data_IF_576650912476
#
_entry.id   IF_576650912476
#
_cell.length_a   1.000
_cell.length_b   1.000
_cell.length_c   1.000
_cell.angle_alpha   90.00
_cell.angle_beta   90.00
_cell.angle_gamma   90.00
#
_symmetry.space_group_name_H-M   'P 1'
#
loop_
_entity.id
_entity.type
_entity.pdbx_description
1 polymer ?
#
# COMPACT_ATOMS: atom_id res chain seq x y z
N UNK A 1 -17.52 11.81 -20.93
CA UNK A 1 -16.60 12.45 -20.33
C UNK A 1 -16.04 11.36 -19.62
N UNK A 2 -14.53 10.58 -19.47
CA UNK A 2 -13.43 10.61 -19.81
C UNK A 2 -12.89 9.42 -19.82
N UNK A 3 -12.79 8.21 -21.10
CA UNK A 3 -11.85 7.12 -21.09
C UNK A 3 -10.31 7.46 -21.28
N UNK A 4 -10.15 8.78 -20.85
CA UNK A 4 -8.58 9.22 -20.72
C UNK A 4 -7.83 8.86 -19.27
N UNK A 5 -9.23 8.80 -18.47
CA UNK A 5 -8.94 9.43 -17.16
C UNK A 5 -8.46 7.54 -16.57
N UNK A 6 -8.98 6.60 -17.38
CA UNK A 6 -8.71 4.81 -16.88
C UNK A 6 -7.59 4.75 -17.64
N UNK A 7 -6.71 5.22 -18.22
CA UNK A 7 -5.49 4.91 -19.02
C UNK A 7 -4.40 5.87 -17.87
N UNK A 8 -4.55 6.52 -17.05
CA UNK A 8 -3.82 7.14 -16.55
C UNK A 8 -3.53 7.02 -14.88
N UNK A 9 -2.89 6.26 -14.37
CA UNK A 9 -2.32 5.63 -13.06
C UNK A 9 -1.60 6.77 -12.54
N UNK A 10 -2.41 7.93 -11.33
CA UNK A 10 -1.26 9.00 -10.82
C UNK A 10 -1.08 8.67 -9.59
N UNK A 11 0.20 8.70 -8.81
CA UNK A 11 0.59 8.84 -7.34
C UNK A 11 -0.68 9.05 -6.39
N UNK A 12 -1.43 10.07 -7.15
CA UNK A 12 -2.41 10.95 -6.30
C UNK A 12 -3.99 9.61 -6.29
N UNK A 13 -4.14 9.14 -7.16
CA UNK A 13 -5.17 8.57 -7.80
C UNK A 13 -4.99 7.13 -6.60
N UNK A 14 -3.95 6.55 -6.96
CA UNK A 14 -3.66 5.28 -6.14
C UNK A 14 -3.51 5.29 -5.14
N UNK A 15 -3.11 6.85 -4.37
CA UNK A 15 -3.30 6.80 -3.27
C UNK A 15 -4.69 7.00 -2.95
N UNK A 16 -5.52 7.82 -3.09
CA UNK A 16 -6.88 7.15 -2.70
C UNK A 16 -7.53 6.53 -2.78
N UNK A 17 -7.26 5.64 -4.14
CA UNK A 17 -8.19 4.35 -4.46
C UNK A 17 -8.06 3.63 -3.28
N UNK A 18 -6.33 3.57 -2.95
CA UNK A 18 -6.36 2.18 -1.32
C UNK A 18 -6.84 2.95 -0.05
N UNK A 19 -6.45 4.43 0.27
CA UNK A 19 -7.37 4.73 1.06
C UNK A 19 -9.07 4.37 1.01
N UNK A 20 -9.55 4.57 -0.01
CA UNK A 20 -11.03 4.37 -0.25
C UNK A 20 -11.25 2.86 -0.06
N UNK A 21 -10.66 1.74 0.00
CA UNK A 21 -10.84 0.43 -0.59
C UNK A 21 -10.52 0.20 1.28
N UNK A 22 -9.66 0.51 1.82
CA UNK A 22 -9.41 0.24 3.25
C UNK A 22 -10.60 0.98 4.09
N UNK A 23 -10.94 2.19 4.11
CA UNK A 23 -12.21 2.63 4.51
C UNK A 23 -13.49 2.21 4.39
N UNK A 24 -13.77 1.31 2.87
CA UNK A 24 -14.87 0.60 2.59
C UNK A 24 -14.72 -0.91 3.04
N UNK A 25 -13.70 -1.42 3.25
CA UNK A 25 -13.82 -2.66 3.82
C UNK A 25 -13.81 -2.57 5.85
N UNK A 26 -13.79 -1.53 6.21
CA UNK A 26 -14.28 -1.42 7.63
C UNK A 26 -13.33 -1.60 8.66
N UNK A 27 -11.56 -1.77 7.65
CA UNK A 27 -10.80 -2.34 8.50
C UNK A 27 -10.65 -4.49 8.49
N UNK A 28 -11.53 -4.73 7.54
CA UNK A 28 -10.76 -5.97 7.52
C UNK A 28 -9.95 -6.24 6.56
N UNK A 29 -9.55 -5.06 5.40
CA UNK A 29 -8.24 -5.31 4.43
C UNK A 29 -6.90 -4.90 5.21
N UNK A 30 -5.82 -4.97 5.28
CA UNK A 30 -4.65 -4.18 5.78
C UNK A 30 -3.92 -3.56 4.29
N UNK A 31 -3.23 -2.74 4.88
CA UNK A 31 -2.50 -1.38 3.33
C UNK A 31 -2.22 -2.04 2.36
N UNK A 32 -1.08 -3.09 2.82
CA UNK A 32 -0.56 -4.14 1.85
C UNK A 32 -1.52 -5.11 0.74
N UNK A 33 -2.62 -5.24 1.86
CA UNK A 33 -3.97 -6.44 0.65
C UNK A 33 -4.54 -5.55 -0.25
N UNK A 34 -4.91 -4.12 0.11
CA UNK A 34 -5.63 -3.30 -0.34
C UNK A 34 -4.76 -2.87 -1.44
N UNK A 35 -3.54 -2.59 -1.18
CA UNK A 35 -2.52 -2.34 -2.51
C UNK A 35 -2.61 -3.70 -3.44
N UNK A 36 -2.46 -4.68 -3.17
CA UNK A 36 -2.40 -5.88 -3.97
C UNK A 36 -3.74 -5.94 -4.99
N UNK A 37 -4.52 -5.74 -4.11
CA UNK A 37 -6.07 -5.63 -4.80
C UNK A 37 -6.13 -4.62 -6.02
N UNK A 38 -5.86 -3.48 -5.61
CA UNK A 38 -5.67 -2.14 -6.53
C UNK A 38 -4.83 -2.39 -7.80
N UNK A 39 -3.78 -2.76 -7.38
CA UNK A 39 -2.42 -3.51 -8.88
C UNK A 39 -3.64 -4.62 -9.45
N UNK A 40 -4.16 -5.76 -9.07
CA UNK A 40 -4.39 -6.47 -9.45
C UNK A 40 -5.72 -5.99 -10.36
N UNK A 41 -6.43 -5.38 -9.96
CA UNK A 41 -7.91 -4.69 -10.83
C UNK A 41 -7.67 -4.15 -12.12
N UNK A 42 -6.65 -3.22 -11.80
CA UNK A 42 -6.24 -2.32 -12.86
C UNK A 42 -5.07 -2.72 -13.93
N UNK A 43 -4.44 -4.07 -13.49
CA UNK A 43 -3.66 -4.35 -14.35
C UNK A 43 -2.20 -4.19 -14.00
N UNK A 44 -1.84 -3.50 -12.99
CA UNK A 44 -0.13 -2.52 -12.53
C UNK A 44 0.61 -3.63 -12.29
N UNK A 45 1.48 -3.70 -13.20
CA UNK A 45 2.80 -4.39 -12.29
C UNK A 45 3.18 -3.81 -11.65
N UNK A 46 3.61 -5.02 -10.30
CA UNK A 46 4.31 -5.08 -8.95
C UNK A 46 5.63 -4.00 -8.65
N UNK A 47 6.65 -4.14 -9.90
CA UNK A 47 7.73 -2.91 -10.03
C UNK A 47 7.30 -1.55 -10.13
N UNK A 48 6.42 -1.24 -10.85
CA UNK A 48 6.26 0.20 -11.23
C UNK A 48 5.06 0.85 -9.78
N UNK A 49 4.75 0.01 -9.33
CA UNK A 49 4.02 0.28 -8.03
C UNK A 49 4.90 0.91 -6.93
N UNK A 50 6.63 1.02 -6.70
CA UNK A 50 7.18 1.68 -5.96
C UNK A 50 7.05 3.35 -6.28
N UNK A 51 6.70 3.51 -7.93
CA UNK A 51 6.67 5.03 -8.38
C UNK A 51 5.51 5.33 -7.80
N UNK A 52 4.57 4.75 -7.75
CA UNK A 52 2.97 5.24 -7.19
C UNK A 52 2.57 5.21 -5.83
N UNK A 53 3.23 4.33 -5.01
CA UNK A 53 3.38 4.80 -3.93
C UNK A 53 3.79 6.29 -3.07
N UNK A 54 2.96 6.80 -2.27
CA UNK A 54 3.42 8.25 -1.80
C UNK A 54 4.11 7.86 -0.42
N UNK A 55 4.75 8.45 -0.04
CA UNK A 55 5.85 8.38 1.18
C UNK A 55 5.28 7.98 2.34
N UNK A 56 3.76 8.74 2.53
CA UNK A 56 2.85 8.22 3.92
C UNK A 56 2.18 6.63 3.44
N UNK A 57 1.74 6.53 2.45
CA UNK A 57 1.33 5.22 2.05
C UNK A 57 2.00 4.20 2.37
N UNK A 58 3.89 4.34 2.22
CA UNK A 58 5.08 3.02 2.19
C UNK A 58 4.79 3.53 3.89
N UNK A 59 4.81 4.14 4.43
CA UNK A 59 5.04 4.02 6.00
C UNK A 59 4.34 3.14 6.86
N UNK A 60 2.34 3.04 5.92
CA UNK A 60 1.48 2.56 6.70
C UNK A 60 1.52 1.01 6.18
N UNK A 61 2.13 1.39 4.93
CA UNK A 61 2.65 -0.62 4.38
C UNK A 61 3.29 -1.37 5.59
N UNK A 62 4.55 -0.52 5.79
CA UNK A 62 5.78 -0.75 6.56
C UNK A 62 5.14 -1.05 8.21
N UNK A 63 4.63 -0.14 8.48
CA UNK A 63 3.79 -0.93 9.56
C UNK A 63 2.65 -1.95 9.85
N UNK A 64 1.87 -2.12 8.68
CA UNK A 64 1.61 -3.25 8.69
C UNK A 64 2.15 -4.33 8.43
N UNK A 65 3.65 -4.41 7.95
CA UNK A 65 4.43 -5.39 7.94
C UNK A 65 5.19 -5.95 8.91
N UNK A 66 5.23 -4.50 9.92
CA UNK A 66 5.52 -4.98 11.09
C UNK A 66 4.84 -5.83 11.98
N UNK A 67 3.70 -5.41 12.06
CA UNK A 67 2.41 -5.98 12.78
C UNK A 67 2.56 -7.65 12.22
N UNK A 68 2.51 -8.03 10.98
CA UNK A 68 2.42 -9.52 10.63
C UNK A 68 3.61 -9.99 10.39
N UNK A 69 4.98 -9.29 10.91
CA UNK A 69 6.03 -10.08 11.23
C UNK A 69 6.74 -10.55 9.55
N UNK A 70 6.41 -9.45 8.52
CA UNK A 70 6.92 -9.40 7.44
C UNK A 70 8.62 -8.72 6.88
N UNK A 71 9.23 -8.35 8.08
CA UNK A 71 9.98 -7.25 8.11
C UNK A 71 11.06 -8.20 9.13
N UNK A 72 12.19 -8.77 8.69
CA UNK A 72 12.92 -9.15 9.79
C UNK A 72 13.87 -7.87 11.12
N UNK A 73 13.41 -8.43 12.04
CA UNK A 73 13.78 -7.41 13.06
C UNK A 73 15.44 -6.30 12.57
N UNK A 74 15.46 -5.30 13.09
CA UNK A 74 16.69 -4.65 12.71
C UNK A 74 17.90 -4.23 13.95
N UNK A 75 16.88 -4.75 14.91
CA UNK A 75 17.59 -4.60 16.16
C UNK A 75 17.90 -5.64 16.95
N UNK A 76 19.25 -6.18 17.48
CA UNK A 76 19.73 -7.06 18.13
C UNK A 76 20.10 -6.89 20.01
N UNK A 77 20.27 -5.22 19.78
CA UNK A 77 20.41 -4.81 21.28
C UNK A 77 19.46 -4.67 22.17
N UNK A 78 19.52 -5.58 23.08
CA UNK A 78 19.19 -6.02 24.20
C UNK A 78 19.09 -4.78 25.40
N UNK A 79 18.65 -4.24 26.12
CA UNK A 79 18.45 -3.26 27.17
C UNK A 79 19.36 -4.54 28.05
N UNK A 80 20.58 -3.42 28.97
CA UNK A 80 21.39 -4.42 29.56
C UNK A 80 20.56 -3.97 30.61
N UNK A 81 19.87 -5.61 31.15
CA UNK A 81 19.02 -5.03 32.60
C UNK A 81 20.31 -4.83 33.81
#
# INVERSE_FOLDING_TARGET
MNDIEKEFMTQGKFTSLVENLVKESEGLLNYIEAVTTVCEEYGIEIEVVNKLISRPLKDKIKWDAQQLNYVKRTSRGVLPL
#
